data_IF_756744997541
#
_entry.id   IF_756744997541
#
_cell.length_a   1.000
_cell.length_b   1.000
_cell.length_c   1.000
_cell.angle_alpha   90.00
_cell.angle_beta   90.00
_cell.angle_gamma   90.00
#
_symmetry.space_group_name_H-M   'P 1'
#
loop_
_entity.id
_entity.type
_entity.pdbx_description
1 polymer ?
#
# COMPACT_ATOMS: atom_id res chain seq x y z
N UNK A 1 20.85 32.84 8.78
CA UNK A 1 20.12 30.96 8.34
C UNK A 1 19.06 31.11 8.99
N UNK A 2 18.18 30.78 7.23
CA UNK A 2 17.08 29.73 7.74
C UNK A 2 17.25 28.36 8.48
N UNK A 3 17.04 28.42 9.91
CA UNK A 3 16.87 27.13 10.38
C UNK A 3 15.48 26.12 9.68
N UNK A 4 16.06 24.97 9.59
CA UNK A 4 15.05 24.24 9.07
C UNK A 4 14.53 23.10 10.21
N UNK A 5 14.11 23.97 11.26
CA UNK A 5 13.63 22.94 12.09
C UNK A 5 12.40 22.05 12.06
N UNK A 6 12.05 20.78 11.50
CA UNK A 6 11.24 19.93 11.58
C UNK A 6 10.44 20.31 12.59
N UNK A 7 9.15 21.11 12.08
CA UNK A 7 8.42 21.51 13.84
C UNK A 7 7.63 19.74 14.27
N UNK A 8 7.15 20.34 15.57
CA UNK A 8 7.28 18.97 16.76
C UNK A 8 5.90 18.03 16.35
N UNK A 9 6.86 16.48 16.26
CA UNK A 9 5.67 15.84 16.14
C UNK A 9 4.42 15.56 17.42
N UNK A 10 3.17 16.59 17.36
CA UNK A 10 1.93 15.85 17.59
C UNK A 10 1.95 14.29 17.94
N UNK A 11 1.65 13.33 18.35
CA UNK A 11 1.17 12.28 17.93
C UNK A 11 -0.30 12.80 17.25
N UNK A 12 -0.03 12.54 15.77
CA UNK A 12 -1.14 12.18 14.75
C UNK A 12 -2.03 11.10 15.02
N UNK A 13 -3.30 11.06 15.04
CA UNK A 13 -4.26 10.08 15.23
C UNK A 13 -4.13 8.93 14.20
N UNK A 14 -4.29 7.69 14.38
CA UNK A 14 -3.53 6.68 13.20
C UNK A 14 -5.15 6.38 11.97
N UNK A 15 -5.40 7.53 11.53
CA UNK A 15 -6.06 7.77 10.43
C UNK A 15 -5.49 6.29 9.26
N UNK A 16 -6.46 5.78 8.57
CA UNK A 16 -5.74 4.97 8.00
C UNK A 16 -6.38 5.91 6.36
N UNK A 17 -5.29 4.83 5.25
CA UNK A 17 -5.04 5.59 4.23
C UNK A 17 -4.96 4.67 3.33
N UNK A 18 -5.45 4.99 2.07
CA UNK A 18 -6.06 4.45 0.73
C UNK A 18 -3.92 4.07 0.32
N UNK A 19 -3.61 3.13 0.10
CA UNK A 19 -2.87 2.40 -0.95
C UNK A 19 -3.01 3.01 -2.54
N UNK A 20 -2.58 4.10 -2.37
CA UNK A 20 -2.74 4.72 -4.48
C UNK A 20 -1.90 3.49 -5.21
N UNK A 21 -0.97 3.19 -4.74
CA UNK A 21 -0.34 1.91 -5.67
C UNK A 21 -1.49 0.97 -6.45
N UNK A 22 -2.37 0.27 -5.02
CA UNK A 22 -3.27 -0.69 -5.61
C UNK A 22 -4.26 -0.01 -6.63
N UNK A 23 -4.63 1.13 -7.10
CA UNK A 23 -5.22 2.01 -8.17
C UNK A 23 -4.52 1.89 -9.70
N UNK A 24 -3.45 1.58 -9.74
CA UNK A 24 -2.81 1.36 -11.16
C UNK A 24 -2.94 -0.06 -11.26
N UNK A 25 -3.80 -1.13 -10.42
CA UNK A 25 -4.11 -2.36 -11.29
C UNK A 25 -5.36 -2.43 -11.63
N UNK A 26 -5.66 -2.92 -12.97
CA UNK A 26 -7.07 -2.93 -13.72
C UNK A 26 -7.94 -4.16 -12.77
N UNK A 27 -7.15 -5.22 -12.79
CA UNK A 27 -7.83 -5.83 -12.09
C UNK A 27 -8.64 -6.00 -10.96
N UNK A 28 -8.09 -4.90 -9.72
CA UNK A 28 -8.14 -4.20 -8.31
C UNK A 28 -9.32 -3.00 -8.67
N UNK A 29 -9.15 -2.28 -9.94
CA UNK A 29 -10.14 -1.35 -10.76
C UNK A 29 -11.33 -2.53 -10.58
N UNK A 30 -11.42 -3.03 -11.47
CA UNK A 30 -12.75 -4.08 -11.29
C UNK A 30 -13.31 -4.52 -10.36
N UNK A 31 -12.53 -4.85 -9.38
CA UNK A 31 -12.76 -5.97 -8.55
C UNK A 31 -14.09 -4.69 -7.05
N UNK A 32 -12.79 -3.37 -7.49
CA UNK A 32 -13.73 -2.13 -6.27
C UNK A 32 -14.91 -1.71 -7.01
N UNK A 33 -14.82 -1.58 -8.63
CA UNK A 33 -16.32 -1.12 -9.64
C UNK A 33 -17.67 -2.26 -8.99
N UNK A 34 -16.64 -3.18 -9.35
CA UNK A 34 -18.00 -4.77 -9.17
C UNK A 34 -18.30 -4.64 -7.15
N UNK A 35 -17.65 -4.08 -6.62
CA UNK A 35 -17.73 -3.96 -5.18
C UNK A 35 -19.25 -2.51 -5.27
N UNK A 36 -18.96 -1.39 -5.53
CA UNK A 36 -19.79 -0.23 -5.40
C UNK A 36 -21.31 -0.94 -6.17
N UNK A 37 -21.29 -1.58 -7.19
CA UNK A 37 -22.32 -1.74 -7.82
C UNK A 37 -22.78 -2.56 -7.36
N UNK A 38 -22.11 -3.88 -6.55
CA UNK A 38 -23.18 -4.80 -5.59
C UNK A 38 -23.68 -3.86 -4.43
N UNK A 39 -23.48 -3.03 -4.29
CA UNK A 39 -23.44 -2.13 -2.82
C UNK A 39 -24.86 -1.40 -3.14
N UNK A 40 -24.84 -0.90 -4.37
CA UNK A 40 -25.17 0.39 -4.98
C UNK A 40 -27.02 -0.30 -5.26
N UNK A 41 -26.98 -1.49 -5.97
CA UNK A 41 -28.19 -1.77 -6.93
C UNK A 41 -29.42 -2.03 -6.14
N UNK A 42 -28.74 -3.34 -4.60
CA UNK A 42 -29.92 -2.60 -3.64
C UNK A 42 -30.25 -1.85 -2.65
N UNK A 43 -29.53 -0.84 -2.36
CA UNK A 43 -29.69 0.01 -1.46
C UNK A 43 -29.91 1.29 -1.78
N UNK A 44 -30.19 1.22 -2.90
CA UNK A 44 -30.53 2.97 -3.75
C UNK A 44 -32.32 3.30 -3.53
N UNK A 45 -32.62 3.14 -2.00
CA UNK A 45 -34.00 2.96 -2.08
C UNK A 45 -34.77 4.05 -1.60
N UNK A 46 -36.02 4.77 -1.58
CA UNK A 46 -36.12 5.75 -1.62
C UNK A 46 -36.40 6.40 -0.31
N UNK A 47 -35.74 5.80 0.93
CA UNK A 47 -36.11 5.61 2.55
C UNK A 47 -34.56 5.87 3.03
N UNK A 48 -33.74 5.61 2.12
CA UNK A 48 -32.53 5.70 2.08
C UNK A 48 -32.05 7.29 2.11
N UNK A 49 -30.92 8.03 3.03
CA UNK A 49 -30.75 9.36 2.55
C UNK A 49 -29.57 9.14 1.76
N UNK A 50 -28.99 10.06 0.73
CA UNK A 50 -28.35 10.10 -0.24
C UNK A 50 -26.76 10.24 0.89
N UNK A 51 -26.92 10.74 2.02
CA UNK A 51 -25.43 10.95 2.99
C UNK A 51 -25.85 9.97 3.45
N UNK A 52 -26.48 9.36 4.11
CA UNK A 52 -26.37 7.23 4.75
C UNK A 52 -25.80 6.52 3.84
N UNK A 53 -26.13 6.68 2.69
CA UNK A 53 -25.70 5.64 1.41
C UNK A 53 -24.58 5.81 0.88
N UNK A 54 -23.96 7.34 0.95
CA UNK A 54 -22.87 7.59 1.00
C UNK A 54 -21.57 7.54 2.05
N UNK A 55 -22.14 7.30 3.19
CA UNK A 55 -21.00 6.98 4.15
C UNK A 55 -21.17 5.42 4.78
N UNK A 56 -21.81 4.95 4.54
CA UNK A 56 -21.48 3.43 4.21
C UNK A 56 -21.44 3.00 2.91
N UNK A 57 -21.23 3.33 2.20
CA UNK A 57 -19.91 2.85 0.64
C UNK A 57 -19.04 3.18 0.87
N UNK A 58 -18.59 4.31 1.45
CA UNK A 58 -17.61 4.96 1.94
C UNK A 58 -16.64 3.54 2.75
N UNK A 59 -17.58 3.23 3.73
CA UNK A 59 -17.20 2.29 4.86
C UNK A 59 -17.14 0.81 3.97
N UNK A 60 -18.23 0.64 3.17
CA UNK A 60 -17.22 -0.73 2.24
C UNK A 60 -16.33 -0.48 1.37
N UNK A 61 -16.40 0.51 1.01
CA UNK A 61 -15.31 0.08 -0.30
C UNK A 61 -13.86 0.70 0.62
N UNK A 62 -13.76 1.30 1.87
CA UNK A 62 -12.70 0.83 2.76
C UNK A 62 -12.52 -0.28 2.99
N UNK A 63 -13.13 -0.93 3.41
CA UNK A 63 -13.24 -2.29 4.10
C UNK A 63 -12.76 -2.97 2.72
N UNK A 64 -13.28 -3.32 1.73
CA UNK A 64 -12.05 -3.66 0.45
C UNK A 64 -11.08 -3.46 0.26
N UNK A 65 -10.98 -2.57 0.02
CA UNK A 65 -9.21 -1.55 -0.27
C UNK A 65 -8.18 -2.66 0.77
N UNK A 66 -8.92 -2.54 2.36
CA UNK A 66 -8.13 -3.13 3.59
C UNK A 66 -7.77 -4.54 3.05
N UNK A 67 -8.55 -5.19 2.47
CA UNK A 67 -8.49 -6.76 2.08
C UNK A 67 -7.65 -7.28 1.20
N UNK A 68 -7.93 -6.21 0.08
CA UNK A 68 -6.94 -6.50 -0.80
C UNK A 68 -5.63 -5.80 -0.75
N UNK A 69 -5.27 -4.67 0.15
CA UNK A 69 -3.97 -4.54 0.71
C UNK A 69 -3.21 -5.84 1.57
N UNK A 70 -3.52 -6.38 2.67
CA UNK A 70 -3.43 -7.37 2.58
C UNK A 70 -3.27 -8.98 2.31
N UNK A 71 -4.18 -8.87 0.91
CA UNK A 71 -3.87 -10.41 0.34
C UNK A 71 -2.75 -9.80 -0.31
N UNK A 72 -2.52 -8.18 -0.74
CA UNK A 72 -1.14 -8.10 -1.84
C UNK A 72 -0.18 -8.40 -1.26
N UNK A 73 0.37 -8.11 0.03
CA UNK A 73 1.39 -8.26 0.94
C UNK A 73 1.66 -9.35 1.43
N UNK A 74 0.25 -10.28 1.84
CA UNK A 74 0.24 -11.41 1.95
C UNK A 74 1.23 -12.46 0.99
N UNK A 75 0.97 -12.28 0.00
CA UNK A 75 1.76 -12.63 -1.52
C UNK A 75 3.01 -12.21 -1.85
N UNK A 76 3.20 -10.87 -1.70
CA UNK A 76 4.28 -10.37 -1.71
C UNK A 76 5.48 -11.15 -0.86
N UNK A 77 5.17 -11.16 0.86
CA UNK A 77 5.71 -12.03 1.94
C UNK A 77 5.95 -13.12 1.69
N UNK A 78 5.18 -14.18 0.75
CA UNK A 78 5.55 -15.71 0.06
C UNK A 78 6.25 -15.69 -0.88
N UNK A 79 6.13 -14.87 -1.88
CA UNK A 79 7.43 -14.77 -2.70
C UNK A 79 8.48 -14.07 -2.73
N UNK A 80 8.58 -13.38 -1.56
CA UNK A 80 10.22 -13.09 -0.76
C UNK A 80 10.56 -14.70 -0.03
N UNK A 81 9.86 -15.14 0.56
CA UNK A 81 10.37 -16.25 1.32
C UNK A 81 10.71 -17.44 0.24
N UNK A 82 9.65 -17.28 -0.74
CA UNK A 82 10.53 -18.91 -1.99
C UNK A 82 11.74 -18.43 -2.15
N UNK A 83 11.52 -16.88 -2.74
CA UNK A 83 13.22 -16.37 -3.40
C UNK A 83 13.94 -17.05 -2.30
N UNK A 84 14.14 -16.71 -1.30
CA UNK A 84 15.12 -16.87 -0.27
C UNK A 84 15.24 -17.98 -0.04
N UNK A 85 14.30 -19.29 -0.02
CA UNK A 85 14.28 -20.50 0.68
C UNK A 85 15.42 -20.84 -1.24
N UNK A 86 14.28 -20.48 -2.18
CA UNK A 86 15.54 -21.01 -3.74
C UNK A 86 17.10 -20.96 -3.37
N UNK A 87 17.28 -19.30 -3.22
CA UNK A 87 18.69 -18.98 -2.87
C UNK A 87 19.48 -19.76 -2.04
N UNK A 88 18.70 -20.01 -1.16
CA UNK A 88 19.70 -21.17 0.21
C UNK A 88 20.03 -22.36 -0.41
N UNK A 89 19.24 -22.83 -1.52
CA UNK A 89 19.11 -24.27 -1.76
C UNK A 89 19.62 -24.58 -2.70
N UNK A 90 20.10 -23.08 -3.73
CA UNK A 90 20.88 -23.21 -4.73
C UNK A 90 22.54 -22.98 -4.18
N UNK A 91 22.66 -21.66 -3.38
CA UNK A 91 23.85 -21.90 -3.10
C UNK A 91 24.22 -23.13 -1.75
N UNK A 92 23.58 -23.85 -1.10
CA UNK A 92 24.13 -25.00 -0.76
C UNK A 92 24.45 -25.75 -1.86
N UNK A 93 23.86 -25.81 -2.80
CA UNK A 93 24.45 -27.31 -3.95
C UNK A 93 25.04 -26.44 -4.72
N UNK A 94 25.75 -25.57 -5.42
CA UNK A 94 26.58 -24.67 -5.66
C UNK A 94 28.37 -25.18 -5.04
N UNK A 95 27.96 -24.88 -3.89
CA UNK A 95 29.13 -25.32 -2.69
C UNK A 95 29.59 -26.15 -2.69
N UNK A 96 28.53 -27.57 -3.07
CA UNK A 96 29.01 -28.75 -3.70
C UNK A 96 29.71 -29.43 -4.88
N UNK A 97 29.15 -28.37 -6.03
CA UNK A 97 29.60 -28.77 -7.36
C UNK A 97 29.26 -27.10 -7.71
N UNK A 98 30.40 -26.87 -8.22
CA UNK A 98 30.55 -25.65 -9.48
C UNK A 98 29.84 -25.41 -10.73
N UNK A 99 28.89 -24.59 -11.06
CA UNK A 99 28.22 -24.97 -12.09
C UNK A 99 27.67 -23.36 -12.48
N UNK A 100 27.85 -22.97 -13.86
CA UNK A 100 27.80 -21.52 -14.11
C UNK A 100 26.64 -21.31 -14.29
N UNK A 101 25.67 -22.31 -14.50
CA UNK A 101 24.14 -22.31 -14.74
C UNK A 101 24.04 -21.74 -13.55
N UNK A 102 24.01 -22.61 -12.53
CA UNK A 102 23.44 -22.48 -11.19
C UNK A 102 24.30 -21.16 -10.49
N UNK A 103 24.86 -20.54 -11.11
CA UNK A 103 25.30 -18.76 -10.41
C UNK A 103 24.74 -18.12 -11.20
N UNK A 104 24.36 -18.41 -12.56
CA UNK A 104 23.34 -17.43 -13.30
C UNK A 104 21.50 -17.55 -12.47
N UNK A 105 21.30 -18.84 -12.32
CA UNK A 105 20.01 -19.14 -12.00
C UNK A 105 20.20 -18.04 -10.50
N UNK A 106 20.99 -18.26 -9.65
CA UNK A 106 21.36 -17.09 -7.79
C UNK A 106 21.09 -15.99 -8.05
N UNK A 107 21.76 -15.54 -9.35
CA UNK A 107 21.69 -13.71 -9.93
C UNK A 107 20.36 -13.73 -10.17
N UNK A 108 19.84 -14.43 -10.82
CA UNK A 108 18.91 -13.88 -11.59
C UNK A 108 17.72 -13.96 -10.04
N UNK A 109 17.62 -14.81 -9.01
CA UNK A 109 16.48 -15.02 -8.20
C UNK A 109 17.01 -13.58 -7.11
N UNK A 110 18.33 -13.35 -6.83
CA UNK A 110 18.25 -12.18 -6.05
C UNK A 110 18.48 -11.20 -6.89
N UNK A 111 18.26 -10.60 -8.20
CA UNK A 111 17.76 -9.81 -8.67
C UNK A 111 16.43 -9.69 -8.78
N UNK A 112 15.40 -10.80 -8.56
CA UNK A 112 14.25 -10.52 -8.70
C UNK A 112 13.99 -10.15 -6.92
N UNK A 113 14.53 -10.64 -5.85
CA UNK A 113 14.34 -10.52 -4.60
C UNK A 113 14.64 -9.04 -4.35
N UNK A 114 15.61 -7.73 -5.04
CA UNK A 114 16.26 -6.83 -4.48
C UNK A 114 15.06 -6.20 -5.50
N UNK A 115 13.82 -6.50 -6.47
CA UNK A 115 13.47 -5.42 -7.50
C UNK A 115 12.07 -5.52 -6.43
N UNK A 116 11.88 -6.37 -5.30
CA UNK A 116 10.77 -6.52 -4.49
C UNK A 116 11.22 -5.82 -3.02
N UNK A 117 12.40 -5.08 -2.65
CA UNK A 117 12.53 -4.74 -1.89
C UNK A 117 12.69 -3.38 -2.42
N UNK A 118 12.88 -2.91 -3.57
CA UNK A 118 13.17 -1.59 -4.04
C UNK A 118 11.37 -1.29 -3.94
N UNK A 119 10.72 -1.81 -4.70
CA UNK A 119 8.94 -1.49 -4.18
C UNK A 119 8.89 -1.08 -3.24
N UNK A 120 9.09 -1.94 -1.97
CA UNK A 120 9.31 -1.45 -0.74
C UNK A 120 9.71 -0.36 -0.20
N UNK A 121 10.87 0.07 -0.50
CA UNK A 121 11.32 1.41 -0.33
C UNK A 121 11.05 2.52 -0.93
N UNK A 122 10.78 2.14 -2.83
CA UNK A 122 9.59 3.31 -3.09
C UNK A 122 8.29 3.41 -2.51
N UNK A 123 7.49 2.40 -1.77
CA UNK A 123 6.35 2.85 -1.11
C UNK A 123 6.48 3.43 0.47
N UNK A 124 7.67 3.14 0.86
CA UNK A 124 8.00 3.76 2.11
C UNK A 124 8.60 4.93 2.09
N UNK A 125 9.27 5.51 0.59
CA UNK A 125 9.23 7.41 0.48
C UNK A 125 7.76 7.59 0.22
N UNK A 126 7.04 6.88 -0.40
CA UNK A 126 5.55 7.82 -0.82
C UNK A 126 4.78 7.62 0.58
N UNK A 127 4.94 6.50 1.89
CA UNK A 127 4.32 7.15 2.43
C UNK A 127 4.72 8.26 3.68
N UNK A 128 6.16 8.02 3.78
CA UNK A 128 6.99 9.30 4.05
C UNK A 128 6.84 10.93 4.06
N UNK A 129 6.12 11.04 2.72
CA UNK A 129 6.02 12.19 1.48
C UNK A 129 5.02 12.34 2.17
N UNK A 130 4.36 11.70 2.16
CA UNK A 130 2.27 12.22 2.55
C UNK A 130 1.87 12.09 3.70
N UNK A 131 3.31 11.75 4.92
CA UNK A 131 3.53 11.98 6.13
C UNK A 131 3.41 13.15 6.53
N UNK A 132 4.68 13.90 5.42
CA UNK A 132 5.13 15.25 5.59
C UNK A 132 3.78 16.17 5.46
N UNK A 133 2.99 15.95 4.43
CA UNK A 133 2.33 16.97 4.32
C UNK A 133 0.79 16.85 4.92
N UNK A 134 0.28 15.85 5.26
CA UNK A 134 -0.25 15.42 6.18
C UNK A 134 -0.33 16.28 7.83
N UNK A 135 0.94 16.29 7.71
CA UNK A 135 1.31 17.31 9.50
C UNK A 135 1.56 18.44 8.89
N UNK A 136 1.64 19.11 7.45
CA UNK A 136 1.96 20.40 7.51
C UNK A 136 0.27 21.16 6.85
N UNK A 137 -0.52 20.04 6.47
CA UNK A 137 -2.06 20.55 6.08
C UNK A 137 -2.87 20.38 7.48
N UNK A 138 -2.11 19.41 8.21
CA UNK A 138 -3.45 19.58 9.42
C UNK A 138 -2.91 20.50 10.94
N UNK A 139 -1.33 21.43 10.15
CA UNK A 139 -1.22 22.19 10.77
C UNK A 139 -1.29 23.63 10.74
N UNK A 140 -2.13 23.73 9.12
CA UNK A 140 -2.53 24.87 8.00
C UNK A 140 -3.87 24.66 8.80
N UNK A 141 -4.82 23.81 8.76
CA UNK A 141 -6.24 23.86 9.21
C UNK A 141 -6.60 25.08 10.39
N UNK A 142 -5.47 24.83 11.29
CA UNK A 142 -6.18 25.82 12.10
C UNK A 142 -6.37 27.54 11.81
N UNK A 143 -5.94 27.87 10.79
CA UNK A 143 -5.97 28.87 10.16
C UNK A 143 -7.08 29.52 9.61
N UNK A 144 -7.95 28.82 8.86
CA UNK A 144 -8.84 29.11 8.11
C UNK A 144 -10.88 28.50 8.54
N UNK A 145 -10.71 28.49 10.47
CA UNK A 145 -11.93 29.04 10.69
C UNK A 145 -12.08 29.99 11.83
N UNK A 146 -11.81 30.95 11.20
CA UNK A 146 -11.47 32.52 11.60
C UNK A 146 -12.05 33.33 10.81
N UNK A 147 -13.46 33.39 10.26
CA UNK A 147 -14.33 34.47 9.89
C UNK A 147 -15.54 33.69 10.38
N UNK A 148 -15.91 34.49 10.92
CA UNK A 148 -16.33 35.89 10.98
C UNK A 148 -17.75 36.01 10.49
#
# INVERSE_FOLDING_TARGET
MLSLALPPHAPVAKCWRLNARLLTYKDILAEIEATITQFLEPNDAPEVTVATLWEALKAVVRGQFTAIAARVNKARQTKRQQLEDDIRTLEATYGRSVSLVMRRQIATLRKQLRALDGDRAEYALLWTKQKYYAGVIGRNAYWLTGFG
#
